data_IF_085979123777
#
_entry.id   IF_085979123777
#
_cell.length_a   1.000
_cell.length_b   1.000
_cell.length_c   1.000
_cell.angle_alpha   90.00
_cell.angle_beta   90.00
_cell.angle_gamma   90.00
#
_symmetry.space_group_name_H-M   'P 1'
#
loop_
_entity.id
_entity.type
_entity.pdbx_description
1 polymer ?
#
# COMPACT_ATOMS: atom_id res chain seq x y z
N UNK A 1 -67.24 37.16 -4.15
CA UNK A 1 -66.75 35.56 -3.38
C UNK A 1 -66.47 34.79 -4.77
N UNK A 2 -65.45 34.31 -5.08
CA UNK A 2 -64.73 33.45 -5.42
C UNK A 2 -62.71 34.10 -5.95
N UNK A 3 -62.27 33.44 -5.11
CA UNK A 3 -60.66 33.15 -5.61
C UNK A 3 -60.72 32.63 -6.33
N UNK A 4 -60.07 32.87 -8.14
CA UNK A 4 -58.97 31.64 -8.26
C UNK A 4 -58.00 32.31 -9.26
N UNK A 5 -57.14 32.60 -8.50
CA UNK A 5 -55.53 32.99 -8.83
C UNK A 5 -54.53 32.97 -8.09
N UNK A 6 -53.71 31.98 -8.12
CA UNK A 6 -52.73 31.73 -7.81
C UNK A 6 -52.22 30.19 -7.76
N UNK A 7 -52.03 29.60 -9.38
CA UNK A 7 -50.31 30.06 -9.90
C UNK A 7 -49.78 28.88 -9.15
N UNK A 8 -49.44 27.24 -10.09
CA UNK A 8 -48.46 26.65 -9.85
C UNK A 8 -47.16 27.48 -9.27
N UNK A 9 -46.58 27.41 -8.83
CA UNK A 9 -45.18 27.57 -8.82
C UNK A 9 -44.44 26.78 -7.10
N UNK A 10 -44.09 25.40 -7.53
CA UNK A 10 -42.82 24.90 -6.71
C UNK A 10 -42.70 23.91 -7.55
N UNK A 11 -42.09 24.31 -8.52
CA UNK A 11 -41.32 22.77 -9.25
C UNK A 11 -39.51 23.80 -9.95
N UNK A 12 -39.51 24.07 -8.59
CA UNK A 12 -37.52 24.61 -9.05
C UNK A 12 -36.89 24.58 -7.44
N UNK A 13 -36.74 23.21 -7.49
CA UNK A 13 -35.70 22.97 -5.81
C UNK A 13 -34.95 21.46 -6.72
N UNK A 14 -34.82 21.33 -7.71
CA UNK A 14 -34.22 19.93 -8.49
C UNK A 14 -33.64 20.37 -9.46
N UNK A 15 -32.49 21.14 -9.72
CA UNK A 15 -31.03 20.47 -10.32
C UNK A 15 -29.88 20.98 -9.68
N UNK A 16 -29.82 20.97 -8.23
CA UNK A 16 -28.56 21.49 -7.60
C UNK A 16 -28.15 19.97 -7.00
N UNK A 17 -27.84 19.29 -7.64
CA UNK A 17 -27.82 17.09 -7.32
C UNK A 17 -26.34 16.82 -8.41
N UNK A 18 -26.52 17.39 -9.85
CA UNK A 18 -26.32 16.75 -10.77
C UNK A 18 -24.31 17.21 -10.83
N UNK A 19 -24.27 17.68 -9.91
CA UNK A 19 -22.44 18.25 -10.21
C UNK A 19 -21.19 18.16 -9.32
N UNK A 20 -21.75 17.10 -8.33
CA UNK A 20 -21.39 16.99 -7.21
C UNK A 20 -20.82 15.59 -7.25
N UNK A 21 -20.04 15.45 -8.66
CA UNK A 21 -19.50 13.62 -8.15
C UNK A 21 -18.42 13.67 -9.83
N UNK A 22 -17.38 14.18 -10.04
CA UNK A 22 -16.34 14.47 -10.33
C UNK A 22 -15.70 13.54 -9.81
N UNK A 23 -15.16 12.40 -9.68
CA UNK A 23 -14.43 11.60 -9.23
C UNK A 23 -13.39 11.79 -9.35
N UNK A 24 -12.74 11.98 -7.97
CA UNK A 24 -11.51 12.40 -7.93
C UNK A 24 -10.58 11.47 -8.78
N UNK A 25 -10.41 10.99 -9.83
CA UNK A 25 -9.33 10.50 -10.60
C UNK A 25 -7.98 11.40 -10.66
N UNK A 26 -7.45 11.91 -9.73
CA UNK A 26 -6.36 12.45 -9.56
C UNK A 26 -5.30 11.38 -9.95
N UNK A 27 -5.34 11.11 -11.01
CA UNK A 27 -4.05 10.29 -12.08
C UNK A 27 -2.83 10.68 -11.04
N UNK A 28 -2.14 9.59 -10.05
CA UNK A 28 -1.01 10.20 -9.68
C UNK A 28 0.23 10.34 -10.81
N UNK A 29 0.50 11.85 -11.07
CA UNK A 29 1.11 12.47 -12.04
C UNK A 29 2.53 12.72 -11.99
N UNK A 30 2.94 12.00 -10.90
CA UNK A 30 4.61 12.11 -10.94
C UNK A 30 5.04 11.07 -12.10
N UNK A 31 5.90 12.17 -12.86
CA UNK A 31 6.95 11.61 -14.02
C UNK A 31 8.34 10.25 -13.21
N UNK A 32 8.42 9.68 -14.17
CA UNK A 32 9.43 8.51 -13.65
C UNK A 32 10.47 9.89 -13.27
N UNK A 33 10.71 10.31 -13.82
CA UNK A 33 12.42 11.75 -14.03
C UNK A 33 12.15 12.58 -12.07
N UNK A 34 11.04 12.85 -12.18
CA UNK A 34 10.66 13.11 -10.45
C UNK A 34 10.87 12.35 -9.38
N UNK A 35 10.97 11.11 -9.62
CA UNK A 35 11.74 9.97 -8.00
C UNK A 35 13.14 11.03 -8.24
N UNK A 36 12.86 10.71 -6.14
CA UNK A 36 14.47 11.05 -5.74
C UNK A 36 15.11 10.13 -4.92
N UNK A 37 14.61 8.85 -4.71
CA UNK A 37 14.92 8.02 -4.09
C UNK A 37 14.96 6.63 -4.38
N UNK A 38 15.31 5.59 -3.88
CA UNK A 38 15.38 3.92 -4.18
C UNK A 38 14.26 3.28 -2.87
N UNK A 39 13.65 2.87 -2.86
CA UNK A 39 13.11 2.09 -1.95
C UNK A 39 13.84 1.11 -1.75
N UNK A 40 14.79 0.16 -0.78
CA UNK A 40 14.98 -0.99 -0.81
C UNK A 40 14.01 -1.93 0.68
N UNK A 41 13.85 -2.85 0.07
CA UNK A 41 12.97 -3.64 1.14
C UNK A 41 14.05 -4.88 1.55
N UNK A 42 14.08 -5.31 2.91
CA UNK A 42 15.01 -6.26 2.94
C UNK A 42 14.62 -7.17 4.54
N UNK A 43 15.35 -7.79 5.00
CA UNK A 43 15.28 -8.88 6.42
C UNK A 43 16.45 -8.64 6.68
N UNK A 44 16.80 -9.03 8.24
CA UNK A 44 18.13 -8.58 8.97
C UNK A 44 18.86 -9.75 9.37
N UNK A 45 18.21 -11.13 8.80
CA UNK A 45 19.09 -12.52 9.58
C UNK A 45 18.05 -13.10 9.55
N UNK A 46 18.52 -14.72 10.31
CA UNK A 46 17.87 -15.74 9.76
C UNK A 46 16.80 -16.17 11.13
N UNK A 47 17.06 -15.50 12.52
CA UNK A 47 15.92 -15.43 13.73
C UNK A 47 14.87 -14.78 13.33
N UNK A 48 13.49 -15.76 13.57
CA UNK A 48 12.26 -15.56 13.11
C UNK A 48 11.73 -13.52 14.08
N UNK A 49 12.63 -13.23 14.58
CA UNK A 49 12.54 -11.44 15.09
C UNK A 49 12.89 -10.51 13.91
N UNK A 50 14.34 -11.37 13.29
CA UNK A 50 14.40 -10.52 12.05
C UNK A 50 14.47 -11.08 11.11
N UNK A 51 13.63 -12.71 10.40
CA UNK A 51 12.69 -12.60 9.43
C UNK A 51 11.56 -11.71 9.29
N UNK A 52 11.63 -10.33 9.13
CA UNK A 52 10.65 -9.50 9.19
C UNK A 52 10.83 -8.54 8.16
N UNK A 53 9.71 -7.83 7.41
CA UNK A 53 10.16 -6.74 6.29
C UNK A 53 10.35 -5.55 6.77
N UNK A 54 11.83 -5.20 6.33
CA UNK A 54 12.25 -3.54 6.85
C UNK A 54 12.53 -2.84 5.62
N UNK A 55 12.05 -1.42 5.38
CA UNK A 55 12.46 -0.60 4.96
C UNK A 55 13.83 0.25 5.37
N UNK A 56 14.57 0.68 3.39
CA UNK A 56 15.53 1.38 3.36
C UNK A 56 15.39 2.39 2.43
N UNK A 57 15.89 3.58 2.17
CA UNK A 57 16.02 4.73 1.16
C UNK A 57 17.07 5.03 0.81
N UNK A 58 17.24 5.32 -0.62
CA UNK A 58 19.00 6.01 -0.75
C UNK A 58 18.26 6.81 -2.04
N UNK A 59 19.56 7.56 -1.65
CA UNK A 59 19.02 8.74 -3.31
C UNK A 59 20.50 8.79 -4.07
N UNK A 60 20.84 7.53 -3.91
CA UNK A 60 22.41 7.49 -4.81
C UNK A 60 22.30 6.26 -5.29
N UNK A 61 21.42 5.28 -4.96
CA UNK A 61 21.29 3.34 -5.33
C UNK A 61 22.31 3.06 -4.12
N UNK A 62 23.33 3.73 -3.51
CA UNK A 62 24.75 2.86 -3.07
C UNK A 62 24.73 3.00 -1.52
N UNK A 63 24.26 3.83 -0.92
CA UNK A 63 23.70 4.03 0.82
C UNK A 63 22.64 4.56 0.89
N UNK A 64 22.31 3.15 1.85
CA UNK A 64 21.00 3.27 2.34
C UNK A 64 20.84 3.63 3.91
N UNK A 65 20.15 4.49 4.14
CA UNK A 65 19.23 4.46 5.29
C UNK A 65 18.31 3.72 5.96
N UNK A 66 18.26 2.94 6.98
CA UNK A 66 17.29 2.25 7.28
C UNK A 66 15.95 3.29 7.57
N UNK A 67 14.86 3.05 7.66
CA UNK A 67 13.82 3.46 8.03
C UNK A 67 13.55 2.77 9.10
N UNK A 68 12.22 3.56 9.95
CA UNK A 68 11.20 3.18 11.06
C UNK A 68 12.45 2.42 12.28
N UNK A 69 13.63 3.04 12.50
CA UNK A 69 14.37 2.62 13.38
C UNK A 69 15.38 1.44 12.77
N UNK A 70 15.04 0.99 11.50
CA UNK A 70 15.51 -0.46 11.38
C UNK A 70 14.43 -1.83 11.97
N UNK A 71 13.34 -1.26 12.25
CA UNK A 71 12.03 -2.09 13.06
C UNK A 71 11.23 -2.74 11.69
N UNK A 72 10.53 -3.73 11.68
CA UNK A 72 9.44 -4.22 10.98
C UNK A 72 8.79 -3.13 10.55
N UNK A 73 8.43 -2.81 9.05
CA UNK A 73 6.89 -2.35 8.81
C UNK A 73 5.92 -3.03 9.40
N UNK A 74 6.08 -4.38 9.39
CA UNK A 74 4.48 -5.03 9.22
C UNK A 74 4.68 -6.35 10.59
N UNK A 75 3.96 -6.81 11.11
CA UNK A 75 4.33 -7.93 12.11
C UNK A 75 4.29 -9.27 11.08
N UNK A 76 5.19 -9.85 11.11
CA UNK A 76 4.96 -10.99 10.25
C UNK A 76 4.25 -11.93 10.55
N UNK A 77 3.61 -12.05 12.19
CA UNK A 77 2.32 -13.25 12.66
C UNK A 77 1.25 -12.97 11.75
N UNK A 78 0.94 -11.69 10.94
CA UNK A 78 -0.50 -11.22 10.81
C UNK A 78 -0.89 -11.95 9.46
N UNK A 79 0.82 -11.96 9.01
CA UNK A 79 0.92 -12.09 6.99
C UNK A 79 1.42 -13.78 7.59
N UNK A 80 2.10 -14.08 7.71
CA UNK A 80 2.79 -15.57 7.90
C UNK A 80 2.53 -16.66 8.99
N UNK A 81 2.15 -17.97 8.51
CA UNK A 81 1.74 -18.87 9.30
C UNK A 81 2.69 -19.20 10.17
N UNK A 82 4.29 -18.95 9.80
CA UNK A 82 5.12 -19.53 10.52
C UNK A 82 5.59 -18.70 11.64
N UNK A 83 5.33 -17.07 11.29
CA UNK A 83 5.71 -16.23 12.19
C UNK A 83 6.73 -15.74 11.45
N UNK A 84 7.23 -15.99 10.92
CA UNK A 84 8.59 -14.78 9.89
C UNK A 84 8.08 -14.83 8.52
N UNK A 85 9.05 -13.79 7.76
CA UNK A 85 8.79 -14.01 6.35
C UNK A 85 10.36 -13.47 5.93
N UNK A 86 10.12 -14.12 4.50
CA UNK A 86 11.88 -13.14 4.32
C UNK A 86 11.54 -12.99 2.28
N UNK A 87 12.41 -12.06 2.13
CA UNK A 87 12.71 -12.26 0.72
C UNK A 87 11.99 -11.38 -0.28
N UNK A 88 11.73 -9.85 0.68
CA UNK A 88 10.74 -9.08 -0.23
C UNK A 88 10.73 -8.39 -1.23
N UNK A 89 9.96 -8.77 -2.40
CA UNK A 89 10.10 -8.16 -3.73
C UNK A 89 8.41 -7.09 -3.77
N UNK A 90 8.39 -5.78 -4.21
CA UNK A 90 7.84 -4.91 -4.07
C UNK A 90 7.68 -4.38 -5.95
N UNK A 91 6.52 -4.59 -6.24
CA UNK A 91 5.82 -4.20 -7.65
C UNK A 91 5.09 -3.05 -7.17
N UNK A 92 5.27 -1.68 -8.09
CA UNK A 92 4.42 -0.69 -8.15
C UNK A 92 3.73 -0.88 -9.16
N UNK A 93 2.02 -1.08 -9.08
CA UNK A 93 1.58 -1.11 -10.68
C UNK A 93 1.51 0.06 -11.99
N UNK A 94 0.79 -0.24 -12.82
CA UNK A 94 0.73 1.10 -13.64
C UNK A 94 -0.15 2.50 -13.57
N UNK A 95 -0.60 1.93 -12.58
CA UNK A 95 -1.79 3.50 -12.21
C UNK A 95 -0.94 4.52 -10.68
N UNK A 96 0.08 4.18 -10.50
CA UNK A 96 1.11 4.65 -9.67
C UNK A 96 0.69 4.57 -8.67
N UNK A 97 -0.24 4.25 -7.94
CA UNK A 97 -0.37 4.42 -6.58
C UNK A 97 -1.03 3.00 -6.26
N UNK A 98 -0.82 1.72 -6.59
CA UNK A 98 -0.60 0.49 -6.39
C UNK A 98 0.45 -0.14 -6.47
N UNK A 99 0.62 -1.14 -4.69
CA UNK A 99 1.90 -1.78 -4.93
C UNK A 99 1.30 -3.23 -3.97
N UNK A 100 2.13 -3.64 -5.00
CA UNK A 100 2.44 -5.49 -4.16
C UNK A 100 3.47 -5.64 -4.23
N UNK A 101 3.48 -7.03 -2.83
CA UNK A 101 4.32 -7.23 -2.42
C UNK A 101 4.55 -9.08 -2.42
N UNK A 102 5.44 -9.57 -3.19
CA UNK A 102 5.76 -10.84 -2.26
C UNK A 102 6.58 -11.11 -1.06
N UNK A 103 6.31 -11.98 -0.22
CA UNK A 103 7.45 -12.77 0.57
C UNK A 103 7.21 -14.18 0.58
N UNK A 104 8.41 -14.48 0.92
CA UNK A 104 8.64 -16.36 1.83
C UNK A 104 7.52 -16.62 2.87
N UNK A 105 7.00 -17.11 3.74
CA UNK A 105 6.27 -17.71 4.95
C UNK A 105 7.30 -18.41 5.00
N UNK A 106 8.16 -18.29 6.11
CA UNK A 106 9.70 -18.85 6.45
C UNK A 106 9.64 -18.38 7.77
N UNK A 107 10.50 -19.35 8.42
CA UNK A 107 11.70 -19.24 9.55
C UNK A 107 12.80 -19.91 9.23
N UNK A 108 13.78 -19.50 9.00
CA UNK A 108 15.19 -20.44 8.07
C UNK A 108 15.99 -20.93 9.56
N UNK A 109 15.72 -20.85 10.54
CA UNK A 109 16.02 -21.37 11.97
C UNK A 109 15.59 -22.41 12.07
N UNK A 110 14.17 -23.06 11.57
CA UNK A 110 13.71 -24.22 11.70
C UNK A 110 14.15 -24.88 10.50
N UNK A 111 15.32 -24.95 9.81
CA UNK A 111 15.81 -25.43 8.32
C UNK A 111 15.26 -25.03 7.15
N UNK A 112 15.82 -25.12 5.77
CA UNK A 112 15.77 -24.62 4.57
C UNK A 112 14.00 -24.97 4.03
N UNK A 113 13.78 -26.15 4.33
CA UNK A 113 12.73 -26.78 4.08
C UNK A 113 11.24 -26.27 4.52
N UNK A 114 11.91 -25.13 5.67
CA UNK A 114 10.64 -23.92 6.53
C UNK A 114 10.04 -23.35 5.31
N UNK A 115 9.96 -23.18 4.24
CA UNK A 115 9.30 -22.65 3.37
C UNK A 115 7.65 -23.13 3.14
N UNK A 116 6.68 -22.41 3.44
CA UNK A 116 5.23 -22.82 3.74
C UNK A 116 4.55 -22.11 2.84
N UNK A 117 4.83 -21.22 2.05
CA UNK A 117 4.14 -20.40 1.36
C UNK A 117 4.72 -19.31 0.58
N UNK A 118 3.81 -18.73 -0.68
CA UNK A 118 4.50 -17.50 -1.25
C UNK A 118 2.87 -17.03 0.05
N UNK A 119 3.10 -15.44 0.29
CA UNK A 119 2.18 -14.40 0.78
C UNK A 119 2.39 -13.17 -0.47
N UNK A 120 1.14 -12.96 -0.56
CA UNK A 120 0.85 -12.01 -1.46
C UNK A 120 -0.09 -11.19 -0.84
N UNK A 121 0.88 -9.16 -1.08
CA UNK A 121 0.06 -8.32 0.02
C UNK A 121 -0.31 -7.05 -1.39
N UNK A 122 -0.97 -6.76 -1.15
CA UNK A 122 -2.10 -5.13 -1.28
C UNK A 122 -1.40 -3.90 -0.73
N UNK A 123 -0.95 -2.60 -1.61
CA UNK A 123 -0.81 -1.28 -0.34
C UNK A 123 -1.02 -0.30 -1.61
N UNK A 124 -1.39 0.49 -1.08
CA UNK A 124 -1.79 1.95 -1.87
C UNK A 124 -0.55 2.76 -0.91
N UNK A 125 0.21 2.56 0.18
CA UNK A 125 0.91 3.74 0.88
C UNK A 125 1.81 2.82 1.40
N UNK A 126 2.52 1.66 0.95
CA UNK A 126 3.36 1.48 0.87
C UNK A 126 3.39 0.23 2.60
N UNK A 127 2.72 1.05 3.95
CA UNK A 127 3.05 0.75 5.25
C UNK A 127 1.83 -0.23 5.28
N UNK A 128 0.55 0.27 4.93
CA UNK A 128 -0.62 -1.04 5.15
C UNK A 128 -0.81 -2.22 4.17
N UNK A 129 -0.46 -3.12 4.45
CA UNK A 129 -0.92 -4.34 3.53
C UNK A 129 -1.56 -4.82 3.50
N UNK A 130 -2.57 -6.00 2.87
CA UNK A 130 -3.70 -6.95 2.97
C UNK A 130 -3.34 -8.52 2.36
N UNK A 131 -3.45 -9.06 2.60
CA UNK A 131 -3.16 -10.32 1.51
C UNK A 131 -4.61 -11.08 1.29
#
# INVERSE_FOLDING_TARGET
>A
MKHKILTFFLACLVPWLAGAQQSANSQNNVAEKDYIAYLFTYFTGNHISEEAVCYAVSTDGYTYWALNDNKSVIDSKIISSTGGVRDPHILRCEDGKTFYMVVTDMVSDNGWDSNRAMVLLKSTDLVNWTS
#
